data_IF_855212479629
#
_entry.id   IF_855212479629
#
_cell.length_a   1.000
_cell.length_b   1.000
_cell.length_c   1.000
_cell.angle_alpha   90.00
_cell.angle_beta   90.00
_cell.angle_gamma   90.00
#
_symmetry.space_group_name_H-M   'P 1'
#
loop_
_entity.id
_entity.type
_entity.pdbx_description
1 polymer ?
#
# COMPACT_ATOMS: atom_id res chain seq x y z
N UNK A 1 10.50 -0.80 -14.95
CA UNK A 1 9.56 -1.98 -15.39
C UNK A 1 8.12 -0.91 -15.91
N UNK A 2 7.76 -0.86 -17.18
CA UNK A 2 6.64 0.24 -17.74
C UNK A 2 5.13 -0.75 -17.79
N UNK A 3 5.28 -1.87 -17.77
CA UNK A 3 4.40 -2.92 -18.10
C UNK A 3 4.35 -3.74 -16.85
N UNK A 4 2.61 -3.39 -15.93
CA UNK A 4 2.29 -3.97 -14.63
C UNK A 4 2.22 -5.46 -15.31
N UNK A 5 1.97 -6.54 -16.40
CA UNK A 5 1.81 -7.41 -16.36
C UNK A 5 2.71 -8.84 -15.92
N UNK A 6 4.40 -7.74 -16.43
CA UNK A 6 5.81 -8.14 -15.82
C UNK A 6 5.90 -7.94 -14.63
N UNK A 7 5.40 -7.50 -13.60
CA UNK A 7 5.18 -7.51 -12.41
C UNK A 7 6.41 -6.99 -12.18
N UNK A 8 7.03 -7.45 -10.37
CA UNK A 8 8.23 -6.70 -9.83
C UNK A 8 7.59 -4.81 -9.42
N UNK A 9 8.75 -4.47 -9.61
CA UNK A 9 8.62 -2.87 -9.52
C UNK A 9 7.88 -1.79 -10.26
N UNK A 10 7.27 -1.71 -10.66
CA UNK A 10 6.63 -0.53 -12.41
C UNK A 10 6.01 0.33 -12.23
N UNK A 11 6.23 1.17 -12.86
CA UNK A 11 5.34 2.57 -13.03
C UNK A 11 4.08 1.98 -14.17
N UNK A 12 3.04 2.90 -13.52
CA UNK A 12 1.70 3.12 -14.33
C UNK A 12 1.62 4.59 -14.26
N UNK A 13 0.34 4.85 -15.06
CA UNK A 13 0.20 6.19 -15.21
C UNK A 13 -1.73 6.11 -15.17
N UNK A 14 -2.24 7.64 -14.63
CA UNK A 14 -3.35 8.40 -14.72
C UNK A 14 -3.51 9.33 -14.97
N UNK A 15 -4.83 9.75 -15.79
CA UNK A 15 -5.05 11.51 -15.78
C UNK A 15 -5.65 11.91 -15.07
N UNK A 16 -5.73 13.26 -14.44
CA UNK A 16 -6.52 13.86 -13.54
C UNK A 16 -6.34 15.23 -13.97
N UNK A 17 -7.42 15.93 -14.06
CA UNK A 17 -7.79 17.78 -14.85
C UNK A 17 -7.06 17.14 -16.23
N UNK A 18 -7.02 16.38 -17.29
CA UNK A 18 -6.57 16.12 -18.62
C UNK A 18 -4.91 16.26 -18.65
N UNK A 19 -3.86 16.71 -17.27
CA UNK A 19 -3.13 16.06 -16.69
C UNK A 19 -2.86 14.82 -17.02
N UNK A 20 -1.29 14.00 -17.13
CA UNK A 20 -1.38 12.53 -17.31
C UNK A 20 -0.17 12.55 -15.67
N UNK A 21 -0.54 11.95 -15.01
CA UNK A 21 0.34 11.87 -13.64
C UNK A 21 0.89 10.48 -13.88
N UNK A 22 1.99 10.03 -13.23
CA UNK A 22 2.72 8.73 -12.85
C UNK A 22 2.77 8.31 -11.32
N UNK A 23 2.31 7.30 -11.17
CA UNK A 23 2.95 6.31 -9.96
C UNK A 23 4.01 5.39 -10.41
N UNK A 24 4.68 5.06 -9.01
CA UNK A 24 5.35 3.63 -9.18
C UNK A 24 5.25 2.59 -7.77
N UNK A 25 4.58 1.28 -8.41
CA UNK A 25 4.03 0.33 -7.53
C UNK A 25 4.95 -1.17 -7.46
N UNK A 26 4.64 -2.05 -6.47
CA UNK A 26 5.10 -3.08 -6.49
C UNK A 26 4.01 -3.99 -6.88
N UNK A 27 4.51 -5.34 -7.10
CA UNK A 27 3.88 -6.38 -7.13
C UNK A 27 4.73 -7.98 -7.14
N UNK A 28 4.61 -8.49 -6.20
CA UNK A 28 6.15 -9.41 -6.06
C UNK A 28 5.09 -10.86 -6.58
N UNK A 29 4.35 -11.32 -5.69
CA UNK A 29 4.03 -12.81 -6.07
C UNK A 29 3.84 -12.98 -7.38
N UNK A 30 4.28 -14.42 -7.79
CA UNK A 30 5.18 -15.14 -6.44
C UNK A 30 6.45 -15.07 -7.08
N UNK A 31 7.07 -15.07 -7.39
CA UNK A 31 8.72 -14.41 -7.38
C UNK A 31 9.65 -13.44 -8.42
N UNK A 32 8.79 -12.39 -8.13
CA UNK A 32 8.80 -11.28 -8.93
C UNK A 32 9.62 -10.15 -8.04
N UNK A 33 9.88 -10.30 -6.90
CA UNK A 33 10.64 -9.88 -5.56
C UNK A 33 11.99 -9.30 -5.78
N UNK A 34 12.66 -10.41 -6.56
CA UNK A 34 13.94 -9.88 -7.24
C UNK A 34 14.70 -9.65 -8.45
N UNK A 35 13.20 -8.98 -8.90
CA UNK A 35 13.17 -7.46 -10.09
C UNK A 35 13.31 -6.15 -9.34
N UNK A 36 13.25 -6.20 -8.10
CA UNK A 36 13.13 -5.22 -7.95
C UNK A 36 14.39 -4.77 -7.07
N UNK A 37 14.61 -6.11 -6.18
CA UNK A 37 16.27 -6.06 -5.44
C UNK A 37 16.57 -7.39 -5.21
N UNK A 38 17.80 -7.34 -5.51
CA UNK A 38 18.02 -8.94 -5.02
C UNK A 38 17.95 -9.32 -3.11
N UNK A 39 17.29 -10.57 -3.38
CA UNK A 39 16.93 -11.58 -2.21
C UNK A 39 16.12 -12.73 -2.56
N UNK A 40 16.91 -13.56 -1.23
CA UNK A 40 16.23 -15.07 -1.28
C UNK A 40 14.43 -15.17 -1.45
N UNK A 41 14.07 -15.00 -2.98
CA UNK A 41 12.52 -15.21 -3.26
C UNK A 41 11.63 -16.52 -3.15
N UNK A 42 12.11 -16.77 -2.10
CA UNK A 42 11.14 -18.52 -1.57
C UNK A 42 10.48 -17.84 -0.06
N UNK A 43 9.07 -18.23 0.10
CA UNK A 43 8.40 -17.78 0.79
C UNK A 43 8.97 -18.10 1.74
N UNK A 44 9.81 -19.74 2.18
CA UNK A 44 10.21 -19.71 3.54
C UNK A 44 11.76 -18.95 3.78
N UNK A 45 12.17 -17.85 2.91
CA UNK A 45 13.12 -17.00 3.68
C UNK A 45 12.87 -15.93 3.95
N UNK A 46 11.86 -16.27 5.17
CA UNK A 46 11.26 -14.63 6.03
C UNK A 46 12.49 -13.86 6.61
N UNK A 47 12.14 -12.70 6.47
CA UNK A 47 13.24 -11.37 6.95
C UNK A 47 12.37 -10.67 7.17
N UNK A 48 13.06 -9.64 8.05
CA UNK A 48 12.64 -8.27 8.93
C UNK A 48 13.33 -7.31 7.42
N UNK A 49 12.12 -6.51 6.74
CA UNK A 49 13.01 -5.63 6.16
C UNK A 49 12.68 -3.93 6.76
N UNK A 50 13.07 -3.46 6.40
CA UNK A 50 13.52 -1.67 6.92
C UNK A 50 14.01 -0.95 5.40
N UNK A 51 12.94 -0.24 5.32
CA UNK A 51 12.45 0.52 3.83
C UNK A 51 12.84 2.10 3.54
N UNK A 52 13.79 2.31 2.63
CA UNK A 52 13.93 3.89 2.45
C UNK A 52 13.64 4.25 1.27
N UNK A 53 12.57 4.74 0.71
CA UNK A 53 12.26 5.79 -0.40
C UNK A 53 12.87 7.49 -0.61
N UNK A 54 13.64 7.19 -1.98
CA UNK A 54 13.71 8.76 -2.05
C UNK A 54 12.83 9.36 -3.11
N UNK A 55 12.44 10.09 -2.67
CA UNK A 55 10.95 10.64 -4.29
C UNK A 55 11.80 12.17 -4.08
N UNK A 56 11.10 13.01 -5.61
CA UNK A 56 10.73 14.52 -5.85
C UNK A 56 10.06 14.61 -4.35
N UNK A 57 10.28 15.74 -3.50
CA UNK A 57 9.50 16.43 -2.62
C UNK A 57 8.05 17.00 -3.23
N UNK A 58 8.00 17.12 -4.62
CA UNK A 58 6.51 17.48 -5.16
C UNK A 58 5.70 16.64 -4.95
N UNK A 59 6.24 15.14 -4.42
CA UNK A 59 5.11 14.06 -5.07
C UNK A 59 4.18 14.59 -3.04
N UNK A 60 3.29 13.38 -3.06
CA UNK A 60 2.76 12.95 -1.85
C UNK A 60 4.03 11.65 -0.71
N UNK A 61 3.68 11.60 0.57
CA UNK A 61 4.27 10.76 1.01
C UNK A 61 4.20 9.32 0.35
N UNK A 62 5.38 8.67 0.53
CA UNK A 62 4.95 7.56 0.11
C UNK A 62 4.22 6.30 0.85
N UNK A 63 4.61 5.16 0.41
CA UNK A 63 3.73 3.94 1.17
C UNK A 63 4.10 2.39 1.39
N UNK A 64 4.41 2.16 2.32
CA UNK A 64 4.88 0.56 2.42
C UNK A 64 3.83 -0.09 3.62
N UNK A 65 4.74 -1.37 3.48
CA UNK A 65 4.20 -1.69 4.85
C UNK A 65 3.94 -1.51 6.41
N UNK A 66 5.07 -0.88 6.61
CA UNK A 66 4.86 -0.35 8.01
C UNK A 66 5.28 1.34 7.63
N UNK A 67 4.38 2.10 8.60
CA UNK A 67 4.19 3.53 8.87
C UNK A 67 5.62 4.01 8.76
N UNK A 68 5.81 5.57 8.01
CA UNK A 68 7.23 5.86 7.95
C UNK A 68 7.79 6.35 9.39
N UNK A 69 9.10 6.15 9.13
CA UNK A 69 9.59 6.39 10.99
C UNK A 69 10.18 7.52 11.19
N UNK A 70 10.75 8.11 10.36
CA UNK A 70 11.75 9.45 9.76
C UNK A 70 11.62 10.03 8.11
N UNK A 71 11.72 11.25 8.17
CA UNK A 71 11.47 11.98 7.37
C UNK A 71 12.93 12.58 7.12
N UNK A 72 13.47 12.93 5.77
CA UNK A 72 14.82 13.69 6.07
C UNK A 72 14.51 14.70 4.27
N UNK A 73 14.78 15.87 4.28
CA UNK A 73 15.15 16.40 2.98
C UNK A 73 16.17 16.55 2.83
N UNK A 74 16.32 16.05 1.42
CA UNK A 74 17.64 15.68 0.44
C UNK A 74 17.78 16.70 -1.08
N UNK A 75 17.70 17.99 -0.40
CA UNK A 75 18.05 18.88 -2.02
C UNK A 75 16.13 19.03 -2.16
N UNK A 76 15.68 18.80 -3.40
CA UNK A 76 14.86 18.41 -4.23
C UNK A 76 14.09 17.48 -3.98
N UNK A 77 14.61 16.65 -2.41
CA UNK A 77 13.73 15.14 -2.85
C UNK A 77 13.50 15.26 -0.99
N UNK A 78 12.76 14.13 -0.83
CA UNK A 78 12.88 13.61 0.61
C UNK A 78 12.63 12.18 0.64
N UNK A 79 13.52 11.72 1.53
CA UNK A 79 13.61 10.34 2.15
C UNK A 79 13.10 9.49 3.26
N UNK A 80 12.11 8.81 2.77
CA UNK A 80 11.11 8.73 4.46
C UNK A 80 11.51 7.14 4.13
N UNK A 81 11.96 6.83 5.73
CA UNK A 81 12.47 5.65 6.07
C UNK A 81 10.97 5.27 7.15
N UNK A 82 10.94 3.58 6.81
CA UNK A 82 9.51 2.72 7.71
C UNK A 82 9.97 1.87 8.30
N UNK A 83 9.33 2.28 9.45
CA UNK A 83 9.29 0.99 10.91
C UNK A 83 10.04 -0.22 10.06
N UNK A 84 10.53 -1.33 10.49
CA UNK A 84 10.78 -2.52 10.49
C UNK A 84 9.71 -3.46 10.28
N UNK A 85 9.51 -4.27 9.06
CA UNK A 85 8.20 -5.08 9.01
C UNK A 85 8.59 -5.94 10.30
N UNK A 86 7.25 -6.55 10.81
CA UNK A 86 7.56 -7.70 11.11
C UNK A 86 8.08 -9.34 10.33
N UNK A 87 8.45 -9.99 10.66
CA UNK A 87 9.07 -11.23 9.89
C UNK A 87 8.10 -11.56 9.07
N UNK A 88 8.46 -10.90 7.78
CA UNK A 88 7.55 -11.96 6.17
C UNK A 88 8.43 -12.50 5.15
N UNK A 89 7.43 -12.83 4.21
CA UNK A 89 8.41 -13.07 3.32
C UNK A 89 8.36 -12.37 2.00
N UNK A 90 9.64 -12.40 1.46
CA UNK A 90 9.78 -11.28 -0.15
C UNK A 90 8.98 -11.08 -0.67
N UNK A 91 7.92 -11.69 -1.22
CA UNK A 91 6.27 -11.62 -1.98
C UNK A 91 5.30 -10.74 -1.16
N UNK A 92 5.63 -10.58 0.08
CA UNK A 92 4.66 -9.31 0.76
C UNK A 92 5.30 -7.92 0.62
N UNK A 93 6.67 -7.73 0.12
CA UNK A 93 7.34 -6.31 0.50
C UNK A 93 6.27 -5.77 -0.78
N UNK A 94 6.34 -4.51 0.05
CA UNK A 94 5.61 -3.67 -0.79
C UNK A 94 5.96 -2.17 -0.42
N UNK A 95 5.69 -1.37 -1.37
CA UNK A 95 6.11 0.20 -1.66
C UNK A 95 5.13 0.72 -3.10
N UNK A 96 4.66 2.15 -2.85
CA UNK A 96 4.37 2.70 -3.60
C UNK A 96 4.46 4.42 -3.90
N UNK A 97 4.72 5.02 -4.76
CA UNK A 97 4.93 6.21 -4.88
C UNK A 97 4.34 7.03 -5.91
N UNK A 98 3.75 7.96 -5.47
CA UNK A 98 2.60 8.82 -6.35
C UNK A 98 2.56 9.93 -6.01
N UNK A 99 1.56 10.88 -6.00
CA UNK A 99 0.41 11.71 -5.57
C UNK A 99 -0.46 11.67 -5.13
N UNK A 100 -0.96 9.91 -4.94
CA UNK A 100 -2.36 9.57 -4.34
C UNK A 100 -2.63 10.22 -2.92
N UNK A 101 -3.74 10.06 -2.76
CA UNK A 101 -5.18 10.90 -1.59
C UNK A 101 -5.42 9.95 -0.74
N UNK A 102 -5.36 10.02 0.47
CA UNK A 102 -5.74 8.92 1.67
C UNK A 102 -7.02 9.45 2.01
N UNK A 103 -8.23 8.75 2.25
CA UNK A 103 -9.17 8.74 3.32
C UNK A 103 -8.85 8.16 4.72
N UNK A 104 -8.62 8.57 5.74
CA UNK A 104 -8.58 8.35 6.88
C UNK A 104 -9.23 7.88 7.53
N UNK A 105 -10.01 6.21 8.12
CA UNK A 105 -10.91 5.45 8.42
C UNK A 105 -11.41 5.76 10.10
N UNK A 106 -10.48 6.11 10.86
CA UNK A 106 -9.72 5.93 12.11
C UNK A 106 -11.22 6.63 13.21
N UNK A 107 -12.01 5.77 13.65
CA UNK A 107 -12.45 6.44 14.96
C UNK A 107 -11.59 6.21 16.05
N UNK A 108 -10.69 5.88 16.33
CA UNK A 108 -10.01 5.46 17.51
C UNK A 108 -8.61 5.44 17.64
N UNK A 109 -7.91 6.12 17.74
CA UNK A 109 -6.00 5.87 17.82
C UNK A 109 -6.05 4.60 18.79
N UNK A 110 -5.53 3.72 18.99
CA UNK A 110 -4.37 3.02 18.02
C UNK A 110 -4.74 2.05 16.72
N UNK A 111 -5.45 1.90 15.42
CA UNK A 111 -5.92 1.30 15.08
C UNK A 111 -6.26 2.01 13.17
N UNK A 112 -4.96 2.19 13.00
CA UNK A 112 -4.68 2.87 11.67
C UNK A 112 -5.32 2.29 10.36
N UNK A 113 -6.26 3.00 9.77
CA UNK A 113 -6.97 2.16 8.27
C UNK A 113 -6.76 3.26 7.50
N UNK A 114 -6.79 2.90 6.41
CA UNK A 114 -7.03 4.42 5.11
C UNK A 114 -7.14 3.15 3.89
N UNK A 115 -7.98 3.73 3.11
CA UNK A 115 -8.46 3.98 1.70
C UNK A 115 -7.32 4.98 0.85
N UNK A 116 -6.55 4.59 0.05
CA UNK A 116 -5.82 4.90 -0.88
C UNK A 116 -6.05 4.90 -2.38
N UNK A 117 -6.05 6.41 -3.33
CA UNK A 117 -6.41 6.14 -4.71
C UNK A 117 -5.82 7.12 -5.32
N UNK A 118 -6.00 7.29 -6.67
CA UNK A 118 -5.51 8.70 -7.54
C UNK A 118 -6.49 9.73 -6.92
N UNK A 119 -6.24 11.15 -7.33
CA UNK A 119 -6.64 11.95 -6.89
C UNK A 119 -7.99 11.92 -7.84
N UNK A 120 -9.50 12.79 -7.29
CA UNK A 120 -10.47 12.70 -8.14
C UNK A 120 -11.29 11.18 -7.95
N UNK A 121 -10.96 10.43 -6.89
CA UNK A 121 -11.76 9.01 -6.87
C UNK A 121 -11.68 8.73 -4.87
N UNK A 122 -11.64 9.84 -4.57
CA UNK A 122 -12.00 9.87 -2.75
C UNK A 122 -13.30 9.79 -2.38
N UNK A 123 -14.07 10.16 -3.24
CA UNK A 123 -15.64 10.21 -3.22
C UNK A 123 -16.15 8.45 -2.98
N UNK A 124 -15.62 7.46 -3.76
CA UNK A 124 -15.57 6.23 -4.11
C UNK A 124 -14.83 5.60 -2.69
N UNK A 125 -14.52 5.82 -1.75
CA UNK A 125 -13.47 5.53 -0.79
C UNK A 125 -14.80 5.21 0.91
N UNK A 126 -15.85 5.75 0.42
CA UNK A 126 -16.59 5.26 2.01
C UNK A 126 -16.76 3.94 2.44
N UNK A 127 -17.77 3.14 1.00
CA UNK A 127 -18.33 1.70 1.23
C UNK A 127 -17.06 1.22 1.82
N UNK A 128 -15.32 1.10 1.14
CA UNK A 128 -14.50 -0.09 1.24
C UNK A 128 -14.11 0.43 2.69
N UNK A 129 -13.70 1.63 3.25
CA UNK A 129 -13.16 2.09 4.29
C UNK A 129 -14.78 1.58 5.80
N UNK A 130 -15.55 1.62 6.08
CA UNK A 130 -16.48 1.42 6.45
C UNK A 130 -16.26 -0.30 6.44
N UNK A 131 -16.66 -0.95 5.65
CA UNK A 131 -16.50 -2.04 5.92
C UNK A 131 -15.49 -2.82 5.99
N UNK A 132 -14.44 -2.64 5.50
CA UNK A 132 -12.76 -2.54 5.64
C UNK A 132 -12.44 -3.02 7.42
N UNK A 133 -13.19 -1.50 7.82
CA UNK A 133 -12.59 -1.52 9.26
C UNK A 133 -13.54 -2.44 10.02
N UNK A 134 -14.72 -2.86 9.74
CA UNK A 134 -15.80 -3.61 10.85
C UNK A 134 -15.27 -5.05 10.43
N UNK A 135 -14.72 -5.47 8.89
CA UNK A 135 -14.26 -7.27 8.54
C UNK A 135 -13.11 -7.29 9.45
N UNK A 136 -12.04 -6.34 9.78
CA UNK A 136 -10.59 -6.35 10.81
C UNK A 136 -11.01 -6.46 12.48
N UNK A 137 -12.29 -6.13 12.85
CA UNK A 137 -12.49 -5.76 14.28
C UNK A 137 -13.39 -7.08 14.36
N UNK A 138 -14.18 -7.77 13.12
CA UNK A 138 -14.93 -9.18 13.45
C UNK A 138 -13.85 -9.72 13.01
N UNK A 139 -12.52 -10.07 11.85
CA UNK A 139 -11.35 -10.51 12.54
C UNK A 139 -10.86 -11.02 13.59
N UNK A 140 -10.06 -9.88 14.20
CA UNK A 140 -9.86 -9.78 15.54
C UNK A 140 -10.56 -10.24 16.64
N UNK A 141 -11.83 -10.49 16.78
CA UNK A 141 -12.49 -11.02 17.85
C UNK A 141 -12.66 -12.57 17.05
N UNK A 142 -12.76 -12.96 16.32
CA UNK A 142 -13.27 -14.39 15.70
C UNK A 142 -11.82 -15.01 16.21
N UNK A 143 -10.63 -14.74 15.63
CA UNK A 143 -9.29 -15.16 16.11
C UNK A 143 -8.98 -15.04 17.03
N UNK A 144 -9.27 -14.01 17.64
CA UNK A 144 -8.52 -13.45 19.13
C UNK A 144 -6.87 -13.23 18.84
N UNK A 145 -7.04 -12.63 18.19
CA UNK A 145 -5.76 -12.02 17.86
C UNK A 145 -5.87 -10.39 17.29
N UNK A 146 -5.43 -9.56 17.58
CA UNK A 146 -5.35 -8.13 16.91
C UNK A 146 -4.48 -7.79 16.32
N UNK A 147 -5.22 -7.42 14.86
CA UNK A 147 -4.51 -7.24 13.81
C UNK A 147 -2.91 -5.99 13.60
N UNK A 148 -4.04 -5.12 14.78
CA UNK A 148 -2.74 -3.86 14.76
C UNK A 148 -1.56 -4.01 16.02
N UNK A 149 -1.66 -4.82 16.48
CA UNK A 149 -0.60 -5.63 17.55
C UNK A 149 0.24 -6.30 16.81
N UNK A 150 0.23 -6.96 15.52
CA UNK A 150 0.95 -8.19 14.67
C UNK A 150 2.06 -7.26 14.19
N UNK A 151 2.70 -5.93 14.67
CA UNK A 151 3.89 -5.13 13.88
C UNK A 151 4.70 -5.04 14.54
N UNK A 152 4.71 -6.34 15.81
CA UNK A 152 6.17 -6.95 16.54
C UNK A 152 6.50 -5.15 16.57
N UNK A 153 6.21 -4.72 18.14
CA UNK A 153 7.02 -3.76 18.58
C UNK A 153 6.69 -2.32 18.23
N UNK A 154 5.71 -2.37 16.72
CA UNK A 154 5.15 -1.19 16.19
C UNK A 154 3.44 -1.48 15.87
N UNK A 155 3.05 0.06 16.02
CA UNK A 155 1.63 -0.63 15.23
C UNK A 155 1.18 -0.78 14.06
N UNK A 156 0.50 -1.82 13.65
CA UNK A 156 0.12 -2.30 12.07
C UNK A 156 -0.43 -1.99 11.92
N UNK A 157 -0.18 -0.92 10.64
CA UNK A 157 -1.48 -0.04 9.81
C UNK A 157 -2.02 -1.10 8.91
N UNK A 158 -3.08 -0.80 8.18
CA UNK A 158 -4.20 -1.38 7.31
C UNK A 158 -4.53 -0.62 6.26
N UNK A 159 -3.41 -0.67 5.51
CA UNK A 159 -3.76 0.40 4.16
C UNK A 159 -4.32 -0.08 3.10
N UNK A 160 -5.48 0.45 2.36
CA UNK A 160 -5.82 -0.09 0.99
C UNK A 160 -5.46 0.65 -0.43
N UNK A 161 -4.96 0.30 -1.28
CA UNK A 161 -4.19 1.19 -2.70
C UNK A 161 -5.15 1.14 -3.40
N UNK A 162 -5.87 1.87 -3.97
CA UNK A 162 -6.70 1.23 -5.21
C UNK A 162 -5.85 1.75 -6.62
N UNK A 163 -5.05 1.03 -7.49
CA UNK A 163 -4.26 1.23 -8.24
C UNK A 163 -5.19 1.00 -9.90
N UNK A 164 -5.16 2.16 -10.34
CA UNK A 164 -5.60 2.39 -11.83
C UNK A 164 -5.05 1.03 -12.91
N UNK A 165 -4.16 0.23 -12.39
CA UNK A 165 -3.96 -0.91 -13.72
C UNK A 165 -2.85 -1.58 -12.48
N UNK A 166 -3.01 -2.71 -12.24
CA UNK A 166 -2.97 -4.11 -11.38
C UNK A 166 -3.18 -5.07 -12.22
N UNK A 167 -2.18 -5.93 -12.40
CA UNK A 167 -2.23 -7.40 -13.19
C UNK A 167 -3.08 -8.26 -12.36
N UNK A 168 -3.22 -8.08 -11.05
CA UNK A 168 -4.28 -9.29 -10.33
C UNK A 168 -5.62 -8.45 -9.89
N UNK A 169 -6.46 -9.06 -9.07
CA UNK A 169 -7.43 -7.93 -8.30
C UNK A 169 -7.22 -7.54 -7.35
N UNK A 170 -6.70 -8.36 -6.70
CA UNK A 170 -5.95 -7.82 -4.92
C UNK A 170 -4.75 -8.43 -4.57
N UNK A 171 -3.75 -7.89 -4.19
CA UNK A 171 -2.85 -8.84 -3.27
C UNK A 171 -2.47 -8.40 -1.81
N UNK A 172 -2.18 -9.38 -0.78
CA UNK A 172 -2.20 -9.51 0.58
C UNK A 172 -1.23 -8.57 1.28
N UNK A 173 -0.45 -7.77 0.45
CA UNK A 173 0.74 -7.53 0.98
C UNK A 173 0.38 -6.60 2.13
N UNK A 174 1.45 -6.87 3.26
CA UNK A 174 0.87 -6.99 4.85
C UNK A 174 1.33 -5.48 5.07
N UNK A 175 -0.22 -4.89 5.67
CA UNK A 175 -0.14 -3.42 6.10
C UNK A 175 -0.48 -2.37 4.61
N UNK A 176 -0.14 -3.10 3.50
CA UNK A 176 -0.57 -2.22 2.35
C UNK A 176 -1.42 -2.99 1.23
N UNK A 177 -2.50 -3.39 1.04
CA UNK A 177 -3.07 -4.44 0.34
C UNK A 177 -3.50 -3.72 -0.60
N UNK A 178 -2.85 -4.25 -1.87
CA UNK A 178 -2.76 -3.58 -3.39
C UNK A 178 -4.12 -3.84 -4.06
N UNK A 179 -4.96 -3.12 -4.67
CA UNK A 179 -5.92 -3.37 -5.62
C UNK A 179 -6.08 -2.77 -7.01
N UNK A 180 -7.15 -3.46 -7.84
CA UNK A 180 -7.42 -2.80 -8.94
C UNK A 180 -8.63 -2.10 -8.38
N UNK A 181 -8.51 -0.88 -8.85
CA UNK A 181 -9.20 0.00 -8.73
C UNK A 181 -10.89 -0.43 -8.06
N UNK A 182 -11.21 -0.99 -9.02
CA UNK A 182 -12.76 -1.76 -9.70
C UNK A 182 -13.13 -2.79 -8.32
N UNK A 183 -12.26 -3.78 -7.90
CA UNK A 183 -12.29 -4.42 -6.76
C UNK A 183 -12.36 -3.33 -5.31
N UNK A 184 -12.57 -2.09 -5.34
CA UNK A 184 -12.10 -1.39 -3.96
C UNK A 184 -12.67 -0.52 -3.68
N UNK A 185 -12.46 0.55 -5.17
CA UNK A 185 -13.59 1.48 -5.05
C UNK A 185 -14.82 1.32 -5.88
N UNK A 186 -16.25 2.18 -4.86
CA UNK A 186 -17.26 2.06 -4.95
C UNK A 186 -18.34 2.90 -5.48
N UNK A 187 -18.77 3.31 -6.36
CA UNK A 187 -19.99 4.42 -6.80
C UNK A 187 -20.91 3.87 -6.73
N UNK A 188 -21.66 4.29 -5.84
CA UNK A 188 -23.29 4.04 -5.53
C UNK A 188 -24.68 4.21 -6.72
N UNK A 189 -24.20 5.21 -7.70
CA UNK A 189 -24.90 5.65 -8.79
C UNK A 189 -24.31 5.09 -10.17
N UNK A 190 -23.01 4.16 -10.10
CA UNK A 190 -22.69 3.21 -10.91
C UNK A 190 -22.16 2.20 -10.50
N UNK A 191 -22.38 1.21 -11.52
CA UNK A 191 -22.07 -0.78 -11.37
C UNK A 191 -20.70 -0.11 -11.93
N UNK A 192 -19.88 -1.09 -11.12
CA UNK A 192 -18.62 -1.37 -11.54
C UNK A 192 -18.36 -2.82 -12.79
#
# INVERSE_FOLDING_TARGET
NTNPVDRGFYRGYYYYENTRRYYATTQFQPYHARKAFPCFDEPQFKSRYTISITRPDTLGPSYSNMAISSTEVIGNSVRETFYPTPIISAYLVAFHVSDFVPTVSTSTAPRPFSIISRRGATDQHAYAAEIGVEITNQLDDYLGIEYHDMGQGQIMKNDHIALPDFPSGAMENWGMVNYRETYLLYDPANTN
#
